data_IF_906161756889
#
_entry.id   IF_906161756889
#
_cell.length_a   1.000
_cell.length_b   1.000
_cell.length_c   1.000
_cell.angle_alpha   90.00
_cell.angle_beta   90.00
_cell.angle_gamma   90.00
#
_symmetry.space_group_name_H-M   'P 1'
#
loop_
_entity.id
_entity.type
_entity.pdbx_description
1 polymer ?
#
# COMPACT_ATOMS: atom_id res chain seq x y z
N UNK A 1 -32.15 -2.60 -15.76
CA UNK A 1 -32.59 -1.07 -15.14
C UNK A 1 -31.14 -0.41 -14.91
N UNK A 2 -31.04 0.70 -15.02
CA UNK A 2 -29.50 1.03 -14.91
C UNK A 2 -29.72 1.09 -13.32
N UNK A 3 -28.60 0.89 -13.05
CA UNK A 3 -28.04 0.61 -11.37
C UNK A 3 -28.74 2.21 -10.73
N UNK A 4 -28.52 2.47 -9.59
CA UNK A 4 -28.76 3.73 -9.24
C UNK A 4 -27.23 4.56 -8.82
N UNK A 5 -26.70 5.21 -9.93
CA UNK A 5 -25.58 5.70 -10.10
C UNK A 5 -25.89 6.92 -8.49
N UNK A 6 -24.42 6.97 -7.73
CA UNK A 6 -24.42 7.60 -6.91
C UNK A 6 -23.05 8.32 -6.83
N UNK A 7 -23.00 10.05 -6.50
CA UNK A 7 -21.68 10.64 -6.21
C UNK A 7 -21.52 11.42 -5.04
N UNK A 8 -20.86 11.34 -4.29
CA UNK A 8 -20.75 12.07 -3.38
C UNK A 8 -19.55 13.07 -3.41
N UNK A 9 -19.43 13.74 -2.77
CA UNK A 9 -18.26 15.13 -1.62
C UNK A 9 -18.36 14.83 -0.87
N UNK A 10 -18.59 13.76 0.10
CA UNK A 10 -17.99 13.73 1.41
C UNK A 10 -17.13 12.54 1.48
N UNK A 11 -15.79 12.75 2.14
CA UNK A 11 -15.03 11.62 1.86
C UNK A 11 -15.89 10.35 3.15
N UNK A 12 -16.49 11.07 4.44
CA UNK A 12 -16.76 10.42 5.50
C UNK A 12 -17.92 9.61 4.92
N UNK A 13 -19.04 9.80 4.13
CA UNK A 13 -19.85 9.04 3.01
C UNK A 13 -19.05 7.77 2.05
N UNK A 14 -18.30 8.35 1.35
CA UNK A 14 -17.47 7.15 0.42
C UNK A 14 -16.77 6.53 1.53
N UNK A 15 -16.36 6.43 2.75
CA UNK A 15 -15.60 5.45 3.37
C UNK A 15 -16.72 4.90 3.70
N UNK A 16 -18.11 5.07 3.96
CA UNK A 16 -18.99 4.16 4.81
C UNK A 16 -19.24 2.97 3.18
N UNK A 17 -19.15 3.41 2.43
CA UNK A 17 -20.25 3.10 1.28
C UNK A 17 -18.83 2.43 0.25
N UNK A 18 -17.48 2.24 0.25
CA UNK A 18 -16.15 1.64 0.27
C UNK A 18 -16.34 0.61 1.48
N UNK A 19 -16.38 0.66 2.25
CA UNK A 19 -16.51 -0.53 3.49
C UNK A 19 -17.94 -1.39 3.39
N UNK A 20 -18.60 -1.09 2.57
CA UNK A 20 -19.97 -2.11 2.19
C UNK A 20 -19.57 -2.51 0.75
N UNK A 21 -19.07 -1.66 0.03
CA UNK A 21 -18.96 -2.50 -1.16
C UNK A 21 -17.32 -3.72 -1.28
N UNK A 22 -16.38 -3.70 0.00
CA UNK A 22 -15.23 -3.84 0.41
C UNK A 22 -14.86 -4.33 1.56
N UNK A 23 -16.04 -5.24 2.02
CA UNK A 23 -15.87 -5.44 4.02
C UNK A 23 -14.76 -6.18 4.24
N UNK A 24 -14.07 -5.23 5.48
CA UNK A 24 -12.73 -5.47 6.10
C UNK A 24 -11.61 -4.94 5.15
N UNK A 25 -11.99 -4.33 4.18
CA UNK A 25 -10.75 -3.58 3.23
C UNK A 25 -10.40 -2.27 3.91
N UNK A 26 -9.13 -1.79 4.50
CA UNK A 26 -9.29 -0.43 5.27
C UNK A 26 -8.41 0.34 4.34
N UNK A 27 -8.54 0.32 2.64
CA UNK A 27 -7.46 0.76 1.42
C UNK A 27 -8.14 2.11 1.30
N UNK A 28 -9.43 2.06 1.58
CA UNK A 28 -9.92 3.86 1.43
C UNK A 28 -9.36 4.52 2.60
N UNK A 29 -9.23 4.03 3.69
CA UNK A 29 -8.88 4.75 4.45
C UNK A 29 -7.20 5.09 4.96
N UNK A 30 -6.48 4.05 3.84
CA UNK A 30 -5.06 4.34 4.35
C UNK A 30 -4.40 4.95 2.49
N UNK A 31 -5.37 4.72 1.51
CA UNK A 31 -4.42 5.33 0.33
C UNK A 31 -5.51 6.58 0.13
N UNK A 32 -6.60 7.29 0.65
CA UNK A 32 -7.37 8.30 0.06
C UNK A 32 -7.43 9.33 1.65
N UNK A 33 -6.55 10.09 1.56
CA UNK A 33 -6.97 11.55 2.49
C UNK A 33 -7.80 12.04 2.15
N UNK A 34 -8.59 12.29 3.53
CA UNK A 34 -9.11 13.23 3.54
C UNK A 34 -9.18 14.76 2.96
N UNK A 35 -8.07 15.48 3.23
CA UNK A 35 -7.36 16.50 2.82
C UNK A 35 -7.01 16.57 0.79
N UNK A 36 -7.01 15.72 0.61
CA UNK A 36 -6.66 15.79 -1.03
C UNK A 36 -8.28 14.86 -1.90
N UNK A 37 -9.29 14.64 -1.21
CA UNK A 37 -10.35 14.19 -1.47
C UNK A 37 -11.34 14.65 -2.25
N UNK A 38 -11.54 14.10 -3.97
CA UNK A 38 -12.06 15.27 -4.32
C UNK A 38 -13.97 14.56 -3.99
N UNK A 39 -14.28 13.37 -4.86
CA UNK A 39 -15.31 13.03 -4.46
C UNK A 39 -15.05 11.48 -4.82
N UNK A 40 -16.46 10.80 -4.59
CA UNK A 40 -16.39 9.56 -4.63
C UNK A 40 -17.89 8.96 -5.59
N UNK A 41 -17.66 8.21 -6.18
CA UNK A 41 -18.65 7.70 -7.66
C UNK A 41 -19.22 5.85 -7.37
N UNK A 42 -19.99 5.40 -7.33
CA UNK A 42 -20.32 4.12 -6.43
C UNK A 42 -22.11 3.68 -7.33
N UNK A 43 -22.20 2.62 -7.64
CA UNK A 43 -23.20 1.76 -7.82
C UNK A 43 -23.52 0.41 -7.07
N UNK A 44 -24.84 0.12 -7.83
CA UNK A 44 -25.45 -0.95 -6.67
C UNK A 44 -24.68 -2.32 -7.54
N UNK A 45 -23.74 -2.37 -8.56
CA UNK A 45 -23.03 -3.39 -9.08
C UNK A 45 -22.02 -3.61 -8.57
N UNK A 46 -20.97 -2.86 -7.45
CA UNK A 46 -20.13 -2.96 -7.17
C UNK A 46 -18.83 -2.08 -7.69
N UNK A 47 -19.30 -1.03 -8.33
CA UNK A 47 -17.81 -0.47 -8.89
C UNK A 47 -18.14 0.64 -8.15
N UNK A 48 -16.84 1.24 -7.75
CA UNK A 48 -16.79 2.32 -6.39
C UNK A 48 -15.26 3.55 -7.41
N UNK A 49 -15.39 4.09 -7.41
CA UNK A 49 -14.73 5.34 -8.36
C UNK A 49 -13.97 6.54 -7.35
N UNK A 50 -12.80 6.78 -7.20
CA UNK A 50 -12.67 7.88 -6.38
C UNK A 50 -11.44 8.66 -7.07
N UNK A 51 -11.34 10.20 -6.62
CA UNK A 51 -10.44 10.81 -7.35
C UNK A 51 -10.01 12.00 -5.79
N UNK A 52 -8.11 11.50 -6.26
CA UNK A 52 -7.90 12.46 -5.21
C UNK A 52 -6.99 13.83 -5.49
N UNK A 53 -6.82 14.43 -5.16
CA UNK A 53 -5.78 15.81 -5.59
C UNK A 53 -3.97 15.68 -4.90
N UNK A 54 -2.97 15.05 -6.02
CA UNK A 54 -1.93 15.19 -5.36
C UNK A 54 -1.08 15.03 -6.89
N UNK A 55 -0.67 16.71 -6.69
CA UNK A 55 0.23 17.26 -7.85
C UNK A 55 -0.68 16.78 -9.16
N UNK A 56 -1.66 16.91 -9.37
CA UNK A 56 -3.01 16.49 -10.50
C UNK A 56 -4.01 15.55 -9.53
N UNK A 57 -4.81 15.67 -11.01
CA UNK A 57 -5.68 14.46 -10.52
C UNK A 57 -5.16 13.11 -10.04
N UNK A 58 -5.13 12.27 -9.09
CA UNK A 58 -4.81 10.69 -9.49
C UNK A 58 -6.28 10.23 -8.80
N UNK A 59 -6.69 9.27 -9.75
CA UNK A 59 -7.60 8.14 -9.54
C UNK A 59 -7.88 7.31 -9.05
N UNK A 60 -8.88 6.40 -8.38
CA UNK A 60 -8.73 4.71 -8.39
C UNK A 60 -10.06 4.48 -8.48
N UNK A 61 -9.79 3.43 -9.42
CA UNK A 61 -11.54 2.44 -10.48
C UNK A 61 -11.26 1.60 -10.07
N UNK A 62 -12.54 0.78 -9.00
CA UNK A 62 -12.82 -0.38 -8.41
C UNK A 62 -13.90 -1.05 -9.06
N UNK A 63 -14.06 -2.45 -8.86
CA UNK A 63 -14.94 -3.26 -9.87
C UNK A 63 -15.23 -3.43 -10.96
N UNK A 64 -15.49 -4.60 -11.36
CA UNK A 64 -15.65 -4.94 -12.92
C UNK A 64 -15.86 -4.18 -14.26
N UNK A 65 -16.40 -3.00 -14.10
CA UNK A 65 -16.79 -2.01 -14.77
C UNK A 65 -17.30 -0.74 -14.37
N UNK A 66 -16.26 0.16 -13.76
CA UNK A 66 -16.08 1.23 -12.92
C UNK A 66 -15.64 2.59 -14.32
N UNK A 67 -16.82 3.79 -13.41
CA UNK A 67 -16.34 4.48 -14.67
C UNK A 67 -15.22 5.22 -14.30
N UNK A 68 -14.46 5.35 -15.23
CA UNK A 68 -13.17 6.51 -15.84
C UNK A 68 -13.60 7.70 -15.88
N UNK A 69 -13.51 8.60 -15.31
CA UNK A 69 -13.43 9.85 -15.53
C UNK A 69 -12.62 10.50 -16.39
N UNK A 70 -13.16 11.36 -17.61
CA UNK A 70 -12.38 11.64 -18.47
C UNK A 70 -10.89 12.57 -18.20
N UNK A 71 -11.58 13.48 -16.91
CA UNK A 71 -10.30 14.79 -17.08
C UNK A 71 -9.62 13.83 -15.99
N UNK A 72 -8.81 12.73 -15.58
CA UNK A 72 -8.35 11.76 -14.83
C UNK A 72 -6.81 11.45 -16.07
N UNK A 73 -5.93 11.78 -15.94
CA UNK A 73 -4.28 11.74 -16.34
C UNK A 73 -3.80 10.33 -16.03
N UNK A 74 -4.21 10.02 -15.12
CA UNK A 74 -3.48 8.69 -14.41
C UNK A 74 -4.14 8.35 -13.09
N UNK A 75 -4.24 6.82 -13.07
CA UNK A 75 -5.10 6.33 -12.10
C UNK A 75 -4.88 4.76 -11.95
N UNK A 76 -5.39 4.25 -10.99
CA UNK A 76 -4.97 2.86 -10.18
C UNK A 76 -6.63 1.89 -10.87
N UNK A 77 -6.77 1.32 -11.82
CA UNK A 77 -7.76 0.46 -12.16
C UNK A 77 -7.64 -1.22 -11.41
N UNK A 78 -8.80 -1.65 -11.23
CA UNK A 78 -8.73 -2.56 -10.45
C UNK A 78 -8.14 -3.90 -11.76
N UNK A 79 -7.33 -4.37 -11.79
CA UNK A 79 -6.85 -5.63 -12.57
C UNK A 79 -8.13 -6.25 -13.32
N UNK A 80 -9.24 -6.72 -12.48
CA UNK A 80 -10.36 -7.16 -13.12
C UNK A 80 -11.19 -6.34 -14.55
N UNK A 81 -11.15 -5.53 -14.56
CA UNK A 81 -11.70 -4.42 -15.07
C UNK A 81 -10.72 -3.96 -16.42
N UNK A 82 -9.39 -4.22 -16.68
CA UNK A 82 -8.47 -4.04 -17.51
C UNK A 82 -9.25 -4.11 -18.85
N UNK A 83 -9.93 -5.08 -19.14
CA UNK A 83 -11.06 -5.32 -20.67
C UNK A 83 -11.78 -3.74 -20.45
N UNK A 84 -11.88 -3.10 -19.79
CA UNK A 84 -13.09 -1.75 -19.71
C UNK A 84 -12.06 -0.59 -20.13
N UNK A 85 -11.23 -0.46 -19.75
CA UNK A 85 -9.70 0.37 -20.40
C UNK A 85 -9.86 1.21 -21.33
N UNK A 86 -9.93 2.62 -21.52
CA UNK A 86 -10.08 3.17 -22.81
C UNK A 86 -9.03 3.56 -23.69
N UNK A 87 -9.40 3.45 -24.81
CA UNK A 87 -7.83 2.86 -25.54
C UNK A 87 -7.26 4.75 -25.64
N UNK A 88 -7.50 6.14 -24.83
CA UNK A 88 -6.97 7.00 -24.71
C UNK A 88 -5.58 6.67 -23.41
N UNK A 89 -5.58 5.64 -23.16
CA UNK A 89 -4.70 5.07 -21.51
C UNK A 89 -4.20 3.80 -22.47
N UNK A 90 -2.89 3.71 -21.48
CA UNK A 90 -1.57 3.22 -21.29
C UNK A 90 -1.53 2.31 -20.23
N UNK A 91 -1.42 1.16 -19.74
CA UNK A 91 -0.83 0.58 -18.46
C UNK A 91 1.12 0.61 -18.51
N UNK A 92 1.14 1.52 -17.37
CA UNK A 92 2.33 1.48 -16.70
C UNK A 92 2.66 0.90 -15.86
N UNK A 93 2.21 0.04 -15.07
CA UNK A 93 2.71 -0.71 -14.21
C UNK A 93 1.81 -1.35 -13.59
N UNK A 94 2.02 -2.52 -12.30
CA UNK A 94 0.75 -3.48 -11.77
C UNK A 94 1.43 -3.39 -10.78
N UNK A 95 0.32 -2.94 -9.56
CA UNK A 95 0.52 -3.32 -8.61
C UNK A 95 -0.56 -3.95 -7.48
N UNK A 96 -0.12 -4.83 -5.93
CA UNK A 96 -0.63 -5.58 -5.19
C UNK A 96 -1.04 -4.60 -4.11
N UNK A 97 -2.10 -4.60 -3.20
CA UNK A 97 -2.24 -4.05 -1.90
C UNK A 97 -2.55 -5.01 -0.97
N UNK A 98 -1.71 -5.13 -0.13
CA UNK A 98 -2.02 -5.52 1.56
C UNK A 98 -2.18 -4.82 2.56
N UNK A 99 -2.48 -5.83 3.70
CA UNK A 99 -2.70 -5.56 4.73
C UNK A 99 -2.77 -6.77 6.00
N UNK A 100 -2.51 -6.60 7.27
CA UNK A 100 -2.33 -7.28 8.34
C UNK A 100 -3.00 -6.86 9.38
N UNK A 101 -4.01 -6.99 10.53
CA UNK A 101 -3.72 -6.33 11.36
C UNK A 101 -2.55 -6.32 12.50
N UNK A 102 -2.51 -5.42 13.53
CA UNK A 102 -1.33 -5.61 13.86
C UNK A 102 -1.12 -6.23 15.51
N UNK A 103 0.11 -6.81 15.97
CA UNK A 103 0.44 -7.56 16.76
C UNK A 103 0.73 -6.79 18.14
N UNK A 104 -0.30 -7.46 19.01
CA UNK A 104 0.42 -7.28 20.64
C UNK A 104 1.18 -7.96 20.70
N UNK A 105 2.72 -7.66 21.20
CA UNK A 105 3.40 -8.34 21.79
C UNK A 105 4.62 -7.24 22.28
N UNK A 106 5.51 -8.35 23.70
CA UNK A 106 6.36 -7.33 24.17
C UNK A 106 7.42 -7.55 23.48
N UNK A 107 8.58 -6.37 23.51
CA UNK A 107 10.16 -7.01 23.38
C UNK A 107 10.65 -6.91 21.42
N UNK A 108 9.75 -5.68 21.30
CA UNK A 108 11.16 -4.97 20.35
C UNK A 108 12.06 -4.15 20.71
N UNK A 109 13.60 -4.89 19.90
CA UNK A 109 14.48 -3.85 20.28
C UNK A 109 14.50 -2.79 19.54
N UNK A 110 14.93 -1.66 20.25
CA UNK A 110 15.52 -0.32 19.25
C UNK A 110 16.37 -0.78 18.32
N UNK A 111 16.15 0.00 16.91
CA UNK A 111 17.28 0.55 16.11
C UNK A 111 18.42 0.39 16.47
N UNK A 112 19.47 -0.44 16.34
CA UNK A 112 20.84 -0.16 16.27
C UNK A 112 21.60 0.35 14.95
N UNK A 113 21.33 -0.33 14.04
CA UNK A 113 21.79 0.54 12.44
C UNK A 113 21.72 1.91 12.82
N UNK A 114 22.79 2.53 12.39
CA UNK A 114 23.18 4.03 12.13
C UNK A 114 21.78 4.05 10.03
N UNK A 115 21.97 5.51 10.57
CA UNK A 115 21.25 6.15 8.88
C UNK A 115 21.91 5.37 7.63
N UNK A 116 23.07 5.44 7.93
CA UNK A 116 23.99 5.15 6.87
C UNK A 116 24.39 3.89 6.29
N UNK A 117 24.40 3.07 7.53
CA UNK A 117 24.12 1.64 7.10
C UNK A 117 23.17 1.01 6.64
N UNK A 118 22.26 1.50 7.01
CA UNK A 118 20.40 1.44 6.66
C UNK A 118 20.97 2.07 5.01
N UNK A 119 20.97 3.14 4.39
CA UNK A 119 21.42 3.31 3.02
C UNK A 119 22.00 2.74 2.00
N UNK A 120 23.47 2.72 2.97
CA UNK A 120 23.84 1.56 2.16
C UNK A 120 23.47 0.09 1.86
N UNK A 121 22.49 -0.84 2.64
CA UNK A 121 21.81 -1.81 2.83
C UNK A 121 20.69 -1.77 1.73
N UNK A 122 19.96 -0.66 1.97
CA UNK A 122 18.81 -0.25 1.06
C UNK A 122 19.53 -0.61 -0.66
N UNK A 123 20.79 0.49 -0.99
CA UNK A 123 21.26 0.66 -2.36
C UNK A 123 21.97 -0.74 -2.86
N UNK A 124 22.08 -1.24 -1.61
CA UNK A 124 22.73 -2.60 -2.20
C UNK A 124 21.83 -3.95 -2.43
N UNK A 125 21.08 -4.04 -1.52
CA UNK A 125 20.09 -5.52 -2.08
C UNK A 125 18.46 -4.78 -2.04
N UNK A 126 18.13 -3.95 -2.01
CA UNK A 126 16.99 -3.60 -2.98
C UNK A 126 16.81 -1.78 -2.87
N UNK A 127 17.66 -1.39 -4.30
CA UNK A 127 17.72 0.02 -4.49
C UNK A 127 16.48 0.21 -5.78
N UNK A 128 15.24 -0.24 -5.21
CA UNK A 128 14.06 0.52 -5.54
C UNK A 128 13.49 0.62 -4.50
N UNK A 129 13.94 0.76 -3.52
CA UNK A 129 13.36 1.04 -2.07
C UNK A 129 12.42 2.38 -2.47
N UNK A 130 10.95 2.41 -2.15
CA UNK A 130 10.18 3.82 -2.10
C UNK A 130 11.16 4.87 -1.15
N UNK A 131 11.48 4.93 -0.21
CA UNK A 131 12.26 5.88 0.88
C UNK A 131 13.51 5.23 1.50
N UNK A 132 13.90 6.32 1.60
CA UNK A 132 15.61 5.67 2.30
C UNK A 132 15.81 6.41 3.62
N UNK A 133 16.65 6.86 4.24
CA UNK A 133 16.99 7.94 5.54
C UNK A 133 16.97 8.87 5.10
N UNK A 134 16.12 9.74 5.78
CA UNK A 134 15.88 11.02 5.51
C UNK A 134 14.89 11.39 4.89
N UNK A 135 13.85 10.46 4.60
CA UNK A 135 12.39 10.91 4.07
C UNK A 135 11.50 11.32 5.19
N UNK A 136 11.17 12.13 5.60
CA UNK A 136 9.91 12.92 6.40
C UNK A 136 8.79 12.02 6.87
N UNK A 137 8.62 11.16 6.36
CA UNK A 137 7.21 10.18 6.53
C UNK A 137 8.00 8.90 7.08
N UNK A 138 8.99 8.90 7.22
CA UNK A 138 9.46 7.60 8.31
C UNK A 138 9.44 8.05 9.74
N UNK A 139 8.52 7.46 10.45
CA UNK A 139 8.46 7.42 11.66
C UNK A 139 9.29 6.16 12.49
N UNK A 140 9.82 5.00 11.87
CA UNK A 140 10.57 4.13 12.46
C UNK A 140 11.32 3.16 11.40
N UNK A 141 12.28 2.80 11.42
CA UNK A 141 12.92 1.85 11.03
C UNK A 141 13.07 0.66 12.01
N UNK A 142 12.70 -0.48 11.24
CA UNK A 142 12.40 -1.97 11.70
C UNK A 142 13.75 -2.80 10.99
N UNK A 143 14.42 -3.02 11.85
CA UNK A 143 15.54 -4.48 11.52
C UNK A 143 15.54 -5.55 12.47
N UNK A 144 16.13 -6.37 11.61
CA UNK A 144 17.10 -7.68 11.83
C UNK A 144 18.24 -7.89 11.86
N UNK A 145 19.16 -7.97 13.35
CA UNK A 145 20.36 -8.49 12.89
C UNK A 145 20.85 -9.78 13.00
N UNK A 146 21.47 -10.86 11.92
CA UNK A 146 22.20 -11.77 12.97
C UNK A 146 23.85 -11.57 13.32
N UNK A 147 24.13 -12.25 14.32
CA UNK A 147 25.56 -11.60 14.47
C UNK A 147 25.83 -10.74 14.41
N UNK A 148 25.62 -9.38 15.13
CA UNK A 148 25.20 -7.68 14.55
C UNK A 148 25.58 -7.33 13.43
N UNK A 149 25.37 -7.79 12.11
CA UNK A 149 24.77 -8.20 10.63
C UNK A 149 23.91 -7.83 10.41
N UNK A 150 23.58 -6.27 10.11
CA UNK A 150 22.45 -5.87 9.39
C UNK A 150 22.01 -6.98 8.14
N UNK A 151 20.66 -8.04 8.64
CA UNK A 151 20.31 -8.96 7.63
C UNK A 151 19.12 -8.42 6.76
N UNK A 152 17.99 -7.88 7.83
CA UNK A 152 16.74 -7.60 7.16
C UNK A 152 16.38 -6.02 7.57
N UNK A 153 15.37 -5.08 6.93
CA UNK A 153 15.16 -3.85 7.13
C UNK A 153 14.13 -3.75 6.60
N UNK A 154 13.17 -2.64 7.09
CA UNK A 154 11.65 -1.72 6.68
C UNK A 154 12.10 -0.79 7.44
N UNK A 155 10.70 0.09 7.06
CA UNK A 155 10.27 1.35 7.11
C UNK A 155 8.93 1.44 7.28
N UNK A 156 8.29 2.03 8.43
CA UNK A 156 6.87 2.03 9.25
C UNK A 156 6.89 4.05 8.34
N UNK A 157 6.16 4.36 7.55
CA UNK A 157 6.10 5.70 7.33
C UNK A 157 4.33 5.87 7.46
N UNK A 158 4.63 7.27 7.75
CA UNK A 158 2.92 7.80 8.32
C UNK A 158 2.81 8.63 6.71
N UNK A 159 1.63 8.48 6.37
CA UNK A 159 1.12 9.02 4.80
C UNK A 159 0.43 10.30 5.12
N UNK A 160 -0.29 10.56 4.22
CA UNK A 160 -0.86 12.06 4.19
C UNK A 160 -2.42 11.55 4.91
N UNK A 161 -2.62 10.60 4.27
CA UNK A 161 -3.94 9.70 5.15
C UNK A 161 -4.07 9.41 7.07
N UNK A 162 -2.94 10.00 7.81
CA UNK A 162 -2.56 9.36 8.76
C UNK A 162 -2.41 8.06 9.61
N UNK A 163 -2.40 7.70 8.47
CA UNK A 163 -2.21 6.13 8.27
C UNK A 163 -0.80 5.65 8.42
N UNK A 164 -0.10 4.34 9.15
CA UNK A 164 1.28 3.72 9.21
C UNK A 164 1.20 2.93 7.60
N UNK A 165 1.85 2.48 6.57
CA UNK A 165 2.38 1.71 5.85
C UNK A 165 3.64 1.37 6.20
N UNK A 166 4.32 0.24 5.45
CA UNK A 166 5.37 -0.20 5.35
C UNK A 166 5.75 -0.22 4.23
N UNK A 167 7.02 0.21 4.48
CA UNK A 167 8.10 0.47 3.08
C UNK A 167 9.09 -0.05 3.17
N UNK A 168 9.75 0.16 1.97
CA UNK A 168 11.37 -0.52 1.67
C UNK A 168 11.91 -1.60 2.34
N UNK A 169 10.72 -2.46 2.20
CA UNK A 169 11.13 -3.93 2.34
C UNK A 169 12.22 -4.54 1.87
N UNK A 170 13.60 -4.78 2.33
CA UNK A 170 14.71 -5.66 2.10
C UNK A 170 15.26 -6.74 2.77
N UNK A 171 15.74 -7.26 2.58
CA UNK A 171 16.71 -8.57 2.85
C UNK A 171 18.01 -8.97 2.14
N UNK A 172 18.88 -8.87 2.71
CA UNK A 172 20.10 -9.10 2.76
C UNK A 172 20.00 -10.42 1.26
N UNK A 173 20.98 -9.96 0.53
CA UNK A 173 20.51 -11.26 -0.82
C UNK A 173 21.39 -12.69 -0.06
N UNK A 174 22.53 -12.44 0.58
CA UNK A 174 22.72 -13.59 0.67
C UNK A 174 21.73 -14.41 1.97
N UNK A 175 20.97 -13.44 2.57
CA UNK A 175 19.91 -14.39 3.62
C UNK A 175 19.29 -14.52 3.08
N UNK A 176 18.38 -14.18 1.83
CA UNK A 176 16.84 -14.72 1.41
C UNK A 176 16.97 -16.24 1.46
N UNK A 177 15.82 -16.32 1.54
CA UNK A 177 14.90 -17.34 1.91
C UNK A 177 14.72 -18.29 3.26
N UNK A 178 15.81 -17.73 3.86
CA UNK A 178 16.07 -18.43 5.88
C UNK A 178 15.02 -17.78 6.60
N UNK A 179 14.40 -16.46 6.08
CA UNK A 179 12.87 -16.55 7.04
C UNK A 179 13.08 -15.12 7.46
N UNK A 180 13.89 -14.58 7.35
CA UNK A 180 14.42 -13.02 7.77
C UNK A 180 13.35 -11.77 7.08
N UNK A 181 12.63 -12.42 6.18
CA UNK A 181 11.91 -11.23 5.90
C UNK A 181 10.28 -11.31 6.23
N UNK A 182 9.76 -12.50 6.66
CA UNK A 182 8.46 -12.82 8.01
C UNK A 182 8.84 -12.59 8.77
N UNK A 183 10.10 -13.04 9.38
CA UNK A 183 10.30 -12.39 11.03
C UNK A 183 10.13 -10.75 10.75
N UNK A 184 10.91 -10.02 9.94
CA UNK A 184 10.56 -8.60 9.81
C UNK A 184 9.51 -8.19 9.62
N UNK A 185 8.83 -8.30 8.67
CA UNK A 185 7.73 -7.76 8.71
C UNK A 185 6.56 -8.15 10.12
N UNK A 186 6.56 -9.83 10.45
CA UNK A 186 6.05 -9.99 12.10
C UNK A 186 6.69 -8.86 12.99
N UNK A 187 7.66 -8.25 12.95
CA UNK A 187 8.30 -7.34 13.33
C UNK A 187 7.72 -5.81 13.69
N UNK A 188 7.37 -5.62 11.75
CA UNK A 188 6.59 -4.14 11.90
C UNK A 188 5.02 -4.08 12.39
N UNK A 189 4.30 -5.45 12.42
CA UNK A 189 3.11 -5.20 12.68
C UNK A 189 3.03 -4.98 14.44
N UNK A 190 3.96 -5.63 15.07
CA UNK A 190 4.47 -5.91 16.54
C UNK A 190 4.75 -4.20 16.67
N UNK A 191 6.09 -3.30 15.89
CA UNK A 191 5.81 -1.74 16.12
C UNK A 191 4.58 -0.88 15.77
N UNK A 192 3.98 -1.44 14.66
CA UNK A 192 2.48 -0.65 14.24
C UNK A 192 1.56 -0.64 15.38
N UNK A 193 1.28 -2.17 16.23
CA UNK A 193 0.87 -1.69 17.39
C UNK A 193 1.16 -0.67 18.45
N UNK A 194 2.59 -0.75 18.55
CA UNK A 194 2.82 -0.19 19.33
C UNK A 194 2.80 1.58 19.50
N UNK A 195 2.38 1.87 17.96
CA UNK A 195 2.35 3.42 17.31
C UNK A 195 0.43 3.66 17.33
N UNK A 196 0.18 2.58 17.99
CA UNK A 196 -1.59 2.84 18.09
C UNK A 196 -2.48 2.10 16.84
N UNK A 197 -1.12 1.84 15.74
CA UNK A 197 -2.64 1.53 14.66
C UNK A 197 -2.73 -0.03 15.02
N UNK A 198 -4.10 -0.44 14.18
CA UNK A 198 -4.76 -1.48 14.78
C UNK A 198 -4.80 -2.12 13.23
N UNK A 199 -4.40 -1.72 12.17
CA UNK A 199 -3.46 -2.48 11.27
C UNK A 199 -2.67 -1.99 9.91
N UNK A 200 -1.54 -2.43 9.51
CA UNK A 200 -0.40 -1.72 8.46
C UNK A 200 -0.60 -2.52 7.26
N UNK A 201 -1.11 -1.52 6.25
CA UNK A 201 -0.78 -1.75 4.68
C UNK A 201 0.32 -1.69 3.98
N UNK A 202 0.66 -2.48 3.28
CA UNK A 202 1.82 -1.94 1.86
C UNK A 202 1.06 -2.40 0.52
N UNK A 203 2.37 -1.83 -0.25
CA UNK A 203 2.21 -1.86 -1.88
C UNK A 203 3.28 -2.85 -2.34
N UNK A 204 3.08 -3.70 -3.06
CA UNK A 204 4.23 -4.54 -3.70
C UNK A 204 4.00 -4.56 -5.24
N UNK A 205 5.14 -4.60 -6.34
CA UNK A 205 4.68 -4.71 -7.75
C UNK A 205 3.97 -6.01 -7.81
N UNK A 206 3.05 -6.38 -9.02
CA UNK A 206 2.57 -7.26 -8.70
C UNK A 206 3.69 -8.90 -9.71
N UNK A 207 4.91 -8.15 -10.83
CA UNK A 207 5.68 -9.18 -10.87
C UNK A 207 6.64 -9.56 -9.40
N UNK A 208 6.34 -9.36 -8.68
CA UNK A 208 7.42 -9.82 -7.29
C UNK A 208 6.58 -11.15 -6.40
N UNK A 209 6.30 -11.60 -6.95
CA UNK A 209 6.10 -13.74 -6.23
C UNK A 209 6.52 -13.33 -5.28
N UNK A 210 8.29 -13.27 -5.19
CA UNK A 210 8.68 -13.49 -3.58
C UNK A 210 8.21 -12.80 -2.58
N UNK A 211 7.76 -11.69 -2.60
CA UNK A 211 7.49 -10.12 -1.55
C UNK A 211 5.96 -10.95 -1.70
N UNK A 212 4.80 -11.19 -2.48
CA UNK A 212 3.54 -11.65 -2.32
C UNK A 212 3.37 -12.89 -1.28
N UNK A 213 4.25 -13.86 -2.02
CA UNK A 213 4.29 -14.95 -1.25
C UNK A 213 4.83 -14.93 0.23
N UNK A 214 5.71 -13.80 0.51
CA UNK A 214 6.41 -13.57 2.06
C UNK A 214 4.94 -12.91 2.78
N UNK A 215 4.19 -11.77 2.09
CA UNK A 215 3.42 -11.26 2.69
C UNK A 215 2.32 -12.26 3.39
N UNK A 216 1.50 -13.15 2.37
CA UNK A 216 1.07 -13.84 2.62
C UNK A 216 1.02 -14.99 3.51
N UNK A 217 2.30 -15.39 3.52
CA UNK A 217 3.04 -15.97 4.53
C UNK A 217 3.09 -15.78 6.23
N UNK A 218 3.08 -14.33 6.31
CA UNK A 218 3.04 -13.37 7.29
C UNK A 218 1.68 -12.94 7.68
N UNK A 219 0.64 -13.27 7.07
CA UNK A 219 -0.54 -12.85 7.53
C UNK A 219 -1.18 -11.73 7.04
N UNK A 220 -0.34 -11.19 5.35
CA UNK A 220 -0.98 -10.33 4.93
C UNK A 220 -2.22 -10.85 4.40
N UNK A 221 -3.25 -10.13 4.22
CA UNK A 221 -4.34 -10.28 3.05
C UNK A 221 -4.16 -9.15 1.69
N UNK A 222 -4.95 -10.02 0.73
CA UNK A 222 -4.75 -8.71 -0.72
C UNK A 222 -6.03 -8.18 -0.25
N UNK A 223 -5.92 -6.85 -0.81
CA UNK A 223 -7.13 -6.02 -0.71
C UNK A 223 -7.31 -5.54 -2.37
N UNK A 224 -6.41 -5.37 -3.25
CA UNK A 224 -6.62 -5.32 -4.28
C UNK A 224 -5.59 -5.20 -5.32
N UNK A 225 -5.91 -5.88 -6.50
CA UNK A 225 -5.02 -6.16 -7.66
C UNK A 225 -5.17 -4.79 -8.44
N UNK A 226 -4.07 -4.09 -8.64
CA UNK A 226 -3.90 -2.30 -9.62
C UNK A 226 -3.28 -2.85 -10.99
N UNK A 227 -3.97 -2.29 -12.17
CA UNK A 227 -3.16 -1.61 -13.37
C UNK A 227 -3.01 0.05 -13.29
N UNK A 228 -1.68 -0.30 -13.10
CA UNK A 228 -1.59 1.94 -13.04
C UNK A 228 -1.52 2.08 -14.57
N UNK A 229 -2.50 2.72 -14.95
CA UNK A 229 -2.76 3.71 -16.19
C UNK A 229 -2.47 5.27 -15.96
N UNK A 230 -1.92 5.27 -17.58
CA UNK A 230 -1.85 6.90 -18.00
C UNK A 230 -2.44 7.41 -18.90
N UNK A 231 -2.64 8.47 -19.57
CA UNK A 231 -3.23 9.21 -20.86
C UNK A 231 -1.92 9.07 -21.57
N UNK A 232 -1.81 8.57 -22.69
CA UNK A 232 -1.16 8.42 -23.83
C UNK A 232 -0.53 10.10 -24.20
#
# INVERSE_FOLDING_TARGET
>A
MAGKHTITTSHQEASVHYARLFPGSPFFDAWIPQSHFINAEFDDEGNFTTGREDNGIYGVALGSSPAIPKEWDKFSLDSRAISSLPDEYKVVDEWDCYWAPTIKADGIQPKVSSDQEIDTFLKLHAPQSSVFPGNKEILEWVEILDNKQLVAVAALCRWESGKVIISSVATHTDFRGQGFGKALTEKCLIAGEKLGEKYLCLGVHHTNESAQRLYQSAGFNLMHNFTYCERK
#
